data_IF_162031373447
#
_entry.id   IF_162031373447
#
_cell.length_a   1.000
_cell.length_b   1.000
_cell.length_c   1.000
_cell.angle_alpha   90.00
_cell.angle_beta   90.00
_cell.angle_gamma   90.00
#
_symmetry.space_group_name_H-M   'P 1'
#
loop_
_entity.id
_entity.type
_entity.pdbx_description
1 polymer ?
#
# COMPACT_ATOMS: atom_id res chain seq x y z
N UNK A 1 3.45 15.24 13.35
CA UNK A 1 4.37 14.24 13.68
C UNK A 1 4.68 13.45 12.16
N UNK A 2 5.87 13.54 11.24
CA UNK A 2 5.90 12.87 9.99
C UNK A 2 6.44 11.41 10.39
N UNK A 3 5.96 10.31 9.72
CA UNK A 3 6.35 8.52 9.87
C UNK A 3 7.67 8.64 9.18
N UNK A 4 8.06 9.51 8.18
CA UNK A 4 8.85 9.40 7.40
C UNK A 4 10.44 10.82 7.26
N UNK A 5 11.52 10.52 7.59
CA UNK A 5 12.27 11.60 7.01
C UNK A 5 12.62 11.63 5.85
N UNK A 6 13.15 12.58 5.09
CA UNK A 6 13.07 12.53 3.78
C UNK A 6 13.83 11.31 3.07
N UNK A 7 14.93 10.98 3.44
CA UNK A 7 16.08 9.72 2.83
C UNK A 7 14.63 8.88 2.84
N UNK A 8 13.66 8.28 3.78
CA UNK A 8 13.20 7.20 3.78
C UNK A 8 11.92 7.74 2.58
N UNK A 9 11.71 8.81 2.52
CA UNK A 9 10.15 8.84 1.36
C UNK A 9 11.08 8.35 0.35
N UNK A 10 12.42 9.35 -0.01
CA UNK A 10 13.33 8.46 -1.26
C UNK A 10 13.65 7.54 -1.49
N UNK A 11 13.93 6.69 0.08
CA UNK A 11 14.17 5.18 -0.57
C UNK A 11 13.00 4.21 -0.89
N UNK A 12 11.47 4.83 -0.03
CA UNK A 12 10.69 3.49 -0.46
C UNK A 12 9.59 4.11 -1.32
N UNK A 13 9.54 5.37 -1.71
CA UNK A 13 8.53 5.99 -2.46
C UNK A 13 7.95 4.91 -3.87
N UNK A 14 9.35 4.50 -4.63
CA UNK A 14 9.12 3.81 -6.03
C UNK A 14 9.85 2.15 -5.62
N UNK A 15 9.10 1.65 -4.30
CA UNK A 15 9.08 0.21 -3.84
C UNK A 15 7.93 -0.45 -4.28
N UNK A 16 8.22 -1.83 -4.43
CA UNK A 16 7.38 -2.98 -4.49
C UNK A 16 6.46 -2.87 -3.26
N UNK A 17 6.64 -2.35 -2.22
CA UNK A 17 6.42 -2.51 -0.75
C UNK A 17 5.18 -1.37 -0.92
N UNK A 18 5.56 -0.21 -1.58
CA UNK A 18 4.85 1.27 -1.69
C UNK A 18 3.70 0.95 -3.07
N UNK A 19 3.58 0.09 -3.50
CA UNK A 19 3.44 -0.15 -4.89
C UNK A 19 1.83 -0.57 -4.68
N UNK A 20 0.59 0.50 -4.94
CA UNK A 20 -0.78 0.60 -4.63
C UNK A 20 -1.16 0.46 -5.94
N UNK A 21 -1.97 -0.46 -6.41
CA UNK A 21 -2.60 -0.35 -7.85
C UNK A 21 -4.41 0.41 -7.62
N UNK A 22 -5.11 0.90 -8.58
CA UNK A 22 -6.12 2.04 -7.67
C UNK A 22 -6.95 2.76 -9.41
N UNK A 23 -8.08 1.84 -9.23
CA UNK A 23 -8.96 2.93 -10.67
C UNK A 23 -8.74 4.42 -10.14
N UNK A 24 -8.65 5.00 -11.42
CA UNK A 24 -8.55 6.31 -11.75
C UNK A 24 -9.42 7.42 -10.63
N UNK A 25 -10.62 7.01 -10.14
CA UNK A 25 -11.58 7.45 -9.21
C UNK A 25 -11.11 7.55 -7.60
N UNK A 26 -10.46 6.36 -7.38
CA UNK A 26 -9.93 6.14 -5.70
C UNK A 26 -8.83 6.91 -6.23
N UNK A 27 -8.01 6.68 -7.07
CA UNK A 27 -6.71 7.50 -7.01
C UNK A 27 -7.16 8.81 -6.35
N UNK A 28 -8.19 9.65 -7.21
CA UNK A 28 -8.76 10.77 -6.96
C UNK A 28 -8.88 11.24 -5.90
N UNK A 29 -9.65 10.38 -5.71
CA UNK A 29 -10.43 10.14 -3.89
C UNK A 29 -9.25 10.40 -3.05
N UNK A 30 -7.87 9.37 -3.62
CA UNK A 30 -7.10 9.21 -2.09
C UNK A 30 -6.12 10.56 -1.75
N UNK A 31 -6.01 10.88 -3.02
CA UNK A 31 -5.08 11.97 -3.06
C UNK A 31 -3.48 12.07 -2.00
N UNK A 32 -3.15 13.13 -2.27
CA UNK A 32 -1.86 13.11 -0.90
C UNK A 32 -2.44 13.38 0.40
N UNK A 33 -3.33 12.72 0.93
CA UNK A 33 -4.02 12.52 2.18
C UNK A 33 -3.17 11.46 3.21
N UNK A 34 -3.54 11.35 4.44
CA UNK A 34 -2.74 10.53 5.45
C UNK A 34 -3.07 9.35 5.33
N UNK A 35 -2.49 8.31 5.46
CA UNK A 35 -2.72 6.55 5.46
C UNK A 35 -4.04 6.61 5.55
N UNK A 36 -4.47 6.61 6.83
CA UNK A 36 -6.32 6.37 6.92
C UNK A 36 -7.13 6.99 6.37
N UNK A 37 -6.25 7.90 5.53
CA UNK A 37 -7.75 9.08 4.68
C UNK A 37 -7.68 8.01 3.55
N UNK A 38 -6.69 7.83 2.76
CA UNK A 38 -6.56 6.68 1.89
C UNK A 38 -7.39 5.60 1.87
N UNK A 39 -6.99 4.86 3.32
CA UNK A 39 -7.54 3.54 3.15
C UNK A 39 -8.77 3.59 3.23
N UNK A 40 -9.66 4.48 4.01
CA UNK A 40 -11.13 4.63 3.47
C UNK A 40 -11.45 4.71 1.86
N UNK A 41 -10.20 5.66 1.10
CA UNK A 41 -10.57 5.69 -0.50
C UNK A 41 -10.30 4.47 -0.98
N UNK A 42 -9.47 3.68 -0.46
CA UNK A 42 -9.24 1.93 -1.03
C UNK A 42 -10.61 1.40 -0.84
N UNK A 43 -10.62 2.11 -0.17
CA UNK A 43 -12.73 1.19 0.52
C UNK A 43 -13.79 1.78 0.02
N UNK A 44 -14.65 1.69 -0.07
CA UNK A 44 -16.15 2.34 -0.75
C UNK A 44 -17.06 2.59 0.28
N UNK A 45 -18.19 3.88 0.12
CA UNK A 45 -18.92 3.53 0.75
C UNK A 45 -20.22 2.49 1.23
N UNK A 46 -19.57 1.33 0.79
CA UNK A 46 -20.64 0.31 0.56
C UNK A 46 -19.79 -1.33 0.45
N UNK A 47 -18.31 -0.89 1.32
CA UNK A 47 -17.62 -1.86 1.36
C UNK A 47 -17.02 -2.71 0.23
N UNK A 48 -17.27 -2.51 -0.61
CA UNK A 48 -16.47 -2.87 -2.23
C UNK A 48 -15.09 -2.51 -2.17
N UNK A 49 -14.13 -3.37 -1.43
CA UNK A 49 -12.84 -3.06 -2.11
C UNK A 49 -12.23 -2.91 -3.51
N UNK A 50 -10.76 -2.39 -3.62
CA UNK A 50 -10.25 -2.36 -4.71
C UNK A 50 -10.33 -3.49 -5.15
N UNK A 51 -10.55 -4.10 -6.57
CA UNK A 51 -10.38 -5.40 -6.55
C UNK A 51 -8.81 -6.01 -6.79
N UNK A 52 -7.94 -5.26 -7.00
CA UNK A 52 -6.18 -5.44 -6.63
C UNK A 52 -6.45 -5.73 -5.75
N UNK A 53 -5.73 -7.61 -5.09
CA UNK A 53 -5.42 -8.24 -4.04
C UNK A 53 -4.35 -7.23 -3.46
N UNK A 54 -3.55 -7.17 -4.14
CA UNK A 54 -1.97 -6.69 -3.30
C UNK A 54 -2.64 -4.93 -2.90
N UNK A 55 -3.33 -4.17 -2.98
CA UNK A 55 -4.14 -3.04 -2.28
C UNK A 55 -4.87 -3.54 -1.26
N UNK A 56 -6.05 -4.78 -1.46
CA UNK A 56 -6.47 -4.78 0.14
C UNK A 56 -5.63 -5.34 1.03
N UNK A 57 -4.72 -6.03 0.82
CA UNK A 57 -3.51 -6.33 1.96
C UNK A 57 -3.36 -4.96 2.49
N UNK A 58 -2.95 -4.27 2.48
CA UNK A 58 -2.92 -2.55 2.49
C UNK A 58 -3.54 -2.29 3.96
N UNK A 59 -5.23 -2.74 3.90
CA UNK A 59 -5.90 -2.36 4.86
C UNK A 59 -5.85 -2.71 5.89
N UNK A 60 -5.23 -4.27 6.43
CA UNK A 60 -4.90 -4.78 7.45
C UNK A 60 -3.81 -4.30 8.11
N UNK A 61 -2.65 -3.11 7.70
CA UNK A 61 -2.21 -2.51 8.26
C UNK A 61 -2.13 -1.23 9.00
N UNK A 62 -2.43 -1.54 10.65
CA UNK A 62 -2.93 -0.41 11.55
C UNK A 62 -2.02 1.12 10.76
N UNK A 63 -0.75 1.33 10.60
CA UNK A 63 0.34 2.31 10.15
C UNK A 63 0.89 1.77 8.89
N UNK A 64 1.47 2.97 7.83
CA UNK A 64 2.82 2.89 7.24
C UNK A 64 4.07 3.55 7.65
N UNK A 65 4.61 2.73 8.32
CA UNK A 65 5.83 2.79 8.77
C UNK A 65 6.98 2.08 7.82
N UNK A 66 7.83 2.62 8.09
CA UNK A 66 9.22 2.25 7.40
C UNK A 66 9.48 0.63 7.79
N UNK A 67 9.13 -0.20 8.81
CA UNK A 67 8.62 -1.40 9.59
C UNK A 67 7.52 -2.25 8.68
N UNK A 68 6.55 -1.24 8.50
CA UNK A 68 5.25 -2.21 7.53
C UNK A 68 5.74 -2.00 6.45
N UNK A 69 6.91 -1.45 5.74
CA UNK A 69 6.98 -1.18 4.03
C UNK A 69 7.84 -2.58 4.07
N UNK A 70 8.97 -2.55 4.89
CA UNK A 70 9.82 -4.15 5.34
C UNK A 70 8.73 -5.27 5.37
N UNK A 71 8.11 -5.61 6.05
CA UNK A 71 7.41 -6.66 6.06
C UNK A 71 6.61 -6.95 4.99
N UNK A 72 5.62 -6.08 4.03
CA UNK A 72 5.35 -6.14 2.90
C UNK A 72 6.07 -6.41 2.30
N UNK A 73 6.94 -5.56 1.75
CA UNK A 73 8.17 -5.95 0.99
C UNK A 73 8.50 -7.57 0.95
N UNK A 74 8.51 -8.28 1.99
CA UNK A 74 9.45 -9.67 2.22
C UNK A 74 8.29 -10.52 1.87
N UNK A 75 6.75 -9.71 2.16
CA UNK A 75 5.96 -10.72 2.06
C UNK A 75 5.02 -10.73 0.48
N UNK A 76 5.42 -10.11 -0.60
CA UNK A 76 5.40 -9.78 -1.42
C UNK A 76 6.53 -10.34 -2.36
N UNK A 77 7.59 -10.60 -2.15
CA UNK A 77 8.87 -11.19 -2.92
C UNK A 77 8.28 -12.17 -2.55
N UNK A 78 8.09 -13.12 -1.59
CA UNK A 78 7.54 -14.27 -1.54
C UNK A 78 6.63 -14.90 -2.22
N UNK A 79 5.82 -13.86 -2.23
CA UNK A 79 4.70 -14.61 -3.38
C UNK A 79 4.90 -14.49 -4.81
N UNK A 80 5.59 -13.76 -5.45
CA UNK A 80 6.54 -13.58 -6.08
C UNK A 80 7.82 -14.91 -6.66
N UNK A 81 7.90 -15.28 -5.75
CA UNK A 81 9.28 -16.50 -6.13
C UNK A 81 8.21 -17.94 -5.68
N UNK A 82 7.51 -17.80 -5.14
CA UNK A 82 6.13 -18.81 -4.86
C UNK A 82 5.55 -19.09 -6.47
N UNK A 83 5.25 -17.98 -7.28
CA UNK A 83 4.93 -18.13 -8.68
C UNK A 83 6.17 -18.72 -10.04
N UNK A 84 7.53 -17.91 -9.31
CA UNK A 84 8.52 -18.38 -10.47
C UNK A 84 9.11 -19.54 -10.18
N UNK A 85 8.97 -20.71 -9.46
CA UNK A 85 9.10 -21.97 -9.48
C UNK A 85 7.98 -23.19 -9.62
N UNK A 86 6.95 -22.57 -10.17
CA UNK A 86 6.27 -23.46 -10.94
C UNK A 86 5.90 -23.55 -12.29
#
# INVERSE_FOLDING_TARGET
MTLFIEEEKEQWTDTLSNLTLLSMRKNIQAQNFGFEDKKEAYQNKENLLTSFKITQDILSYSEWSVNTLEDRESKLLQMIDGKLYY
#
